data_IF_506101321105
#
_entry.id   IF_506101321105
#
_cell.length_a   1.000
_cell.length_b   1.000
_cell.length_c   1.000
_cell.angle_alpha   90.00
_cell.angle_beta   90.00
_cell.angle_gamma   90.00
#
_symmetry.space_group_name_H-M   'P 1'
#
loop_
_entity.id
_entity.type
_entity.pdbx_description
1 polymer ?
#
# COMPACT_ATOMS: atom_id res chain seq x y z
N UNK A 1 -9.23 -10.53 -36.73
CA UNK A 1 -10.15 -9.51 -36.64
C UNK A 1 -9.21 -7.95 -35.52
N UNK A 2 -9.17 -6.78 -35.97
CA UNK A 2 -8.55 -6.28 -34.55
C UNK A 2 -9.95 -5.85 -34.12
N UNK A 3 -9.25 -6.19 -32.48
CA UNK A 3 -10.56 -6.00 -31.71
C UNK A 3 -11.28 -4.46 -31.25
N UNK A 4 -11.94 -4.13 -31.60
CA UNK A 4 -12.73 -2.54 -31.79
C UNK A 4 -12.42 -2.22 -30.37
N UNK A 5 -12.33 -2.91 -29.34
CA UNK A 5 -12.21 -2.78 -27.87
C UNK A 5 -11.09 -1.67 -27.33
N UNK A 6 -9.83 -2.69 -27.95
CA UNK A 6 -8.60 -2.31 -27.62
C UNK A 6 -9.04 -1.14 -28.48
N UNK A 7 -8.46 -1.26 -29.62
CA UNK A 7 -8.17 0.67 -30.68
C UNK A 7 -9.35 1.85 -29.97
N UNK A 8 -10.31 1.48 -29.04
CA UNK A 8 -10.80 2.73 -28.92
C UNK A 8 -10.09 2.84 -27.19
N UNK A 9 -9.42 1.95 -26.42
CA UNK A 9 -8.36 2.46 -25.32
C UNK A 9 -7.69 2.75 -25.74
N UNK A 10 -6.44 2.26 -27.10
CA UNK A 10 -5.55 3.46 -27.59
C UNK A 10 -5.86 4.70 -27.97
N UNK A 11 -6.82 4.76 -29.00
CA UNK A 11 -7.41 6.04 -29.29
C UNK A 11 -7.74 7.29 -27.91
N UNK A 12 -8.43 6.76 -26.48
CA UNK A 12 -8.52 6.93 -25.63
C UNK A 12 -7.20 7.53 -24.97
N UNK A 13 -6.27 7.13 -24.84
CA UNK A 13 -4.73 6.98 -24.02
C UNK A 13 -4.09 8.41 -25.19
N UNK A 14 -4.08 8.06 -26.43
CA UNK A 14 -3.57 9.26 -27.58
C UNK A 14 -3.78 10.36 -27.49
N UNK A 15 -5.31 10.98 -26.83
CA UNK A 15 -5.95 12.05 -27.06
C UNK A 15 -6.56 12.34 -25.80
N UNK A 16 -6.41 11.68 -24.37
CA UNK A 16 -6.60 12.11 -23.49
C UNK A 16 -5.23 12.19 -22.78
N UNK A 17 -4.45 10.99 -22.88
CA UNK A 17 -3.32 11.49 -21.74
C UNK A 17 -1.88 11.90 -22.25
N UNK A 18 -1.85 11.92 -23.99
CA UNK A 18 -0.78 12.37 -24.61
C UNK A 18 -0.95 13.52 -25.64
N UNK A 19 -2.54 13.51 -25.31
CA UNK A 19 -2.56 14.87 -26.29
C UNK A 19 -2.50 15.31 -27.60
N UNK A 20 -2.82 14.25 -28.25
CA UNK A 20 -2.90 14.14 -29.54
C UNK A 20 -4.18 14.59 -30.56
N UNK A 21 -3.78 15.26 -31.26
CA UNK A 21 -5.12 15.99 -31.75
C UNK A 21 -5.25 15.19 -33.04
N UNK A 22 -6.44 14.39 -33.19
CA UNK A 22 -6.75 13.38 -33.70
C UNK A 22 -8.02 14.18 -34.89
N UNK A 23 -8.14 14.10 -36.21
CA UNK A 23 -9.29 14.58 -37.12
C UNK A 23 -10.34 13.88 -36.44
N UNK A 24 -11.86 14.72 -36.52
CA UNK A 24 -12.71 13.60 -36.62
C UNK A 24 -13.35 12.59 -37.51
N UNK A 25 -12.86 13.37 -38.84
CA UNK A 25 -13.01 12.43 -40.36
C UNK A 25 -12.08 10.85 -40.16
N UNK A 26 -10.90 10.99 -39.71
CA UNK A 26 -10.23 9.61 -39.13
C UNK A 26 -11.68 8.57 -38.25
N UNK A 27 -11.65 9.29 -37.13
CA UNK A 27 -13.08 8.23 -36.42
C UNK A 27 -13.89 7.62 -37.01
N UNK A 28 -14.90 8.33 -37.49
CA UNK A 28 -15.69 8.30 -38.78
C UNK A 28 -15.26 6.98 -39.72
N UNK A 29 -14.50 7.14 -40.41
CA UNK A 29 -13.76 6.08 -41.35
C UNK A 29 -13.31 4.81 -40.16
N UNK A 30 -12.85 4.68 -39.33
CA UNK A 30 -11.52 4.20 -38.68
C UNK A 30 -13.02 3.11 -38.05
N UNK A 31 -13.85 3.30 -37.58
CA UNK A 31 -14.77 2.81 -37.12
C UNK A 31 -15.90 2.28 -38.07
N UNK A 32 -16.09 3.07 -38.75
CA UNK A 32 -17.09 2.46 -40.03
C UNK A 32 -18.51 3.36 -39.68
N UNK A 33 -18.36 4.44 -38.83
CA UNK A 33 -19.59 5.14 -38.37
C UNK A 33 -20.17 6.63 -39.54
N UNK A 34 -21.31 6.33 -39.74
CA UNK A 34 -21.45 7.48 -40.53
C UNK A 34 -21.36 8.95 -40.38
N UNK A 35 -20.98 9.45 -41.01
CA UNK A 35 -20.87 10.90 -40.54
C UNK A 35 -22.71 11.89 -40.09
N UNK A 36 -23.02 12.05 -39.48
CA UNK A 36 -24.36 12.64 -38.88
C UNK A 36 -24.39 13.34 -39.76
N UNK A 37 -26.04 13.69 -41.01
CA UNK A 37 -26.40 14.53 -41.94
C UNK A 37 -26.63 16.36 -40.85
N UNK A 38 -26.95 17.16 -41.74
CA UNK A 38 -27.08 17.97 -41.08
C UNK A 38 -28.48 18.90 -41.19
N UNK A 39 -28.34 18.69 -39.51
CA UNK A 39 -29.60 18.96 -38.89
C UNK A 39 -30.46 17.41 -38.04
N UNK A 40 -29.62 16.21 -38.05
CA UNK A 40 -29.40 15.07 -36.91
C UNK A 40 -28.86 15.58 -35.77
N UNK A 41 -29.67 14.94 -34.58
CA UNK A 41 -29.93 15.16 -33.64
C UNK A 41 -28.42 14.35 -32.84
N UNK A 42 -27.21 14.90 -32.97
CA UNK A 42 -26.53 14.06 -32.26
C UNK A 42 -26.39 13.74 -30.70
N UNK A 43 -25.92 13.10 -29.91
CA UNK A 43 -25.76 12.71 -28.64
C UNK A 43 -24.73 13.47 -28.19
N UNK A 44 -24.73 14.41 -27.84
CA UNK A 44 -23.39 15.63 -27.35
C UNK A 44 -23.18 14.67 -25.86
N UNK A 45 -21.78 14.45 -25.87
CA UNK A 45 -21.12 14.19 -24.38
C UNK A 45 -22.01 15.00 -23.39
N UNK A 46 -21.84 15.11 -22.18
CA UNK A 46 -22.26 16.05 -21.31
C UNK A 46 -21.05 16.98 -21.47
N UNK A 47 -20.95 18.16 -21.91
CA UNK A 47 -20.35 19.19 -21.60
C UNK A 47 -20.41 19.45 -20.57
N UNK A 48 -19.03 19.29 -19.82
CA UNK A 48 -18.65 20.13 -19.03
C UNK A 48 -19.31 21.78 -18.97
N UNK A 49 -20.22 22.19 -18.51
CA UNK A 49 -20.85 23.62 -18.35
C UNK A 49 -19.62 24.16 -17.70
N UNK A 50 -18.91 24.79 -17.87
CA UNK A 50 -18.11 25.70 -17.20
C UNK A 50 -18.84 26.13 -15.67
N UNK A 51 -19.50 25.18 -14.54
CA UNK A 51 -19.67 25.31 -13.62
C UNK A 51 -18.77 26.67 -12.86
N UNK A 52 -19.22 27.83 -12.71
CA UNK A 52 -18.80 28.72 -11.55
C UNK A 52 -18.13 27.74 -10.72
N UNK A 53 -16.79 27.84 -10.07
CA UNK A 53 -16.15 26.95 -9.42
C UNK A 53 -16.35 26.35 -8.29
N UNK A 54 -17.31 25.79 -8.07
CA UNK A 54 -18.36 24.92 -6.71
C UNK A 54 -17.59 24.19 -6.44
N UNK A 55 -16.56 24.17 -5.29
CA UNK A 55 -16.60 23.35 -3.92
C UNK A 55 -16.22 22.14 -4.40
N UNK A 56 -15.09 21.43 -5.38
CA UNK A 56 -14.88 20.27 -6.00
C UNK A 56 -13.30 20.34 -5.44
N UNK A 57 -13.16 21.65 -4.54
CA UNK A 57 -11.75 21.67 -4.36
C UNK A 57 -12.06 21.11 -3.05
N UNK A 58 -12.72 21.25 -1.97
CA UNK A 58 -13.03 20.76 -0.81
C UNK A 58 -13.42 20.02 -0.71
N UNK A 59 -13.92 19.50 -1.71
CA UNK A 59 -14.43 17.28 -1.26
C UNK A 59 -13.03 16.76 -1.68
N UNK A 60 -12.75 17.10 -2.90
CA UNK A 60 -10.71 16.81 -2.96
C UNK A 60 -9.90 16.58 -1.85
N UNK A 61 -9.97 18.01 -0.76
CA UNK A 61 -9.60 17.77 -0.44
C UNK A 61 -9.88 17.58 1.27
N UNK A 62 -10.98 17.09 1.23
CA UNK A 62 -12.03 16.35 2.64
C UNK A 62 -11.50 14.79 2.47
N UNK A 63 -11.48 14.59 1.30
CA UNK A 63 -11.28 13.05 1.27
C UNK A 63 -9.24 12.87 1.08
N UNK A 64 -8.57 13.93 1.40
CA UNK A 64 -7.20 13.41 1.08
C UNK A 64 -7.39 13.81 2.93
N UNK A 65 -7.82 14.73 3.20
CA UNK A 65 -7.50 14.79 5.28
C UNK A 65 -8.13 13.69 5.48
N UNK A 66 -9.22 12.81 4.91
CA UNK A 66 -9.77 11.47 5.62
C UNK A 66 -8.96 10.40 5.24
N UNK A 67 -8.23 10.43 4.77
CA UNK A 67 -6.88 9.76 4.83
C UNK A 67 -6.01 9.81 5.53
N UNK A 68 -4.99 11.07 5.81
CA UNK A 68 -4.05 11.74 6.62
C UNK A 68 -4.20 11.41 8.02
N UNK A 69 -5.36 11.46 9.05
CA UNK A 69 -5.37 11.56 9.78
C UNK A 69 -5.71 9.68 10.47
N UNK A 70 -5.83 8.81 9.72
CA UNK A 70 -6.10 7.53 9.63
C UNK A 70 -4.17 7.00 9.23
N UNK A 71 -3.70 7.23 8.55
CA UNK A 71 -2.11 7.27 8.36
C UNK A 71 -1.44 7.46 9.76
N UNK A 72 -1.68 9.03 9.86
CA UNK A 72 -1.33 9.23 11.40
C UNK A 72 -1.54 8.51 12.77
N UNK A 73 -2.55 8.43 12.60
CA UNK A 73 -2.76 6.66 13.72
C UNK A 73 -2.14 5.82 13.37
N UNK A 74 -2.04 5.38 12.23
CA UNK A 74 -1.39 3.94 12.27
C UNK A 74 0.04 4.57 12.58
N UNK A 75 0.54 5.08 12.07
CA UNK A 75 1.94 6.19 11.99
C UNK A 75 2.86 6.02 13.63
N UNK A 76 1.71 6.09 14.44
CA UNK A 76 1.59 6.58 15.46
C UNK A 76 1.65 5.06 16.81
N UNK A 77 1.10 4.64 16.05
CA UNK A 77 0.72 2.81 16.64
C UNK A 77 2.22 2.04 16.46
N UNK A 78 2.73 2.31 15.18
CA UNK A 78 3.64 1.43 14.73
C UNK A 78 4.43 2.11 15.38
N UNK A 79 5.24 3.48 16.14
CA UNK A 79 6.24 4.43 16.69
C UNK A 79 6.60 3.47 18.09
N UNK A 80 4.70 3.55 18.53
CA UNK A 80 4.73 3.21 20.27
C UNK A 80 5.27 1.73 20.27
N UNK A 81 4.60 0.59 19.37
CA UNK A 81 5.05 -0.77 18.96
C UNK A 81 6.85 -0.87 18.89
N UNK A 82 7.57 -0.24 17.81
CA UNK A 82 8.91 -0.73 17.80
C UNK A 82 9.55 0.28 19.12
N UNK A 83 9.05 1.34 20.01
CA UNK A 83 9.62 2.11 20.86
C UNK A 83 9.37 1.05 22.17
N UNK A 84 8.34 -0.12 22.25
CA UNK A 84 8.12 -1.08 23.24
C UNK A 84 9.06 -2.46 22.89
N UNK A 85 9.15 -2.92 21.59
CA UNK A 85 9.61 -3.64 20.97
C UNK A 85 11.06 -4.00 21.24
N UNK A 86 11.94 -2.59 21.37
CA UNK A 86 13.34 -2.47 21.59
C UNK A 86 14.03 -3.42 22.93
N UNK A 87 12.84 -2.55 24.25
CA UNK A 87 12.90 -3.34 25.31
C UNK A 87 12.85 -4.55 25.31
N UNK A 88 11.86 -5.26 24.29
CA UNK A 88 11.56 -7.08 24.59
C UNK A 88 12.47 -7.95 23.54
N UNK A 89 13.33 -7.09 22.78
CA UNK A 89 14.49 -7.46 22.26
C UNK A 89 15.56 -7.78 22.82
N UNK A 90 15.52 -6.56 23.37
CA UNK A 90 16.85 -6.31 24.03
C UNK A 90 17.26 -7.35 25.49
N UNK A 91 15.95 -7.61 25.80
CA UNK A 91 16.10 -8.68 26.49
C UNK A 91 16.13 -10.20 26.16
N UNK A 92 15.57 -9.74 24.77
CA UNK A 92 15.63 -11.62 24.13
C UNK A 92 17.08 -11.79 23.28
N UNK A 93 17.86 -10.43 23.15
CA UNK A 93 19.10 -11.01 22.99
C UNK A 93 20.06 -11.51 23.90
N UNK A 94 20.13 -11.07 25.40
CA UNK A 94 20.97 -11.09 26.09
C UNK A 94 21.48 -12.71 26.38
N UNK A 95 20.78 -13.51 26.41
CA UNK A 95 21.33 -15.09 26.29
C UNK A 95 22.17 -15.30 25.29
N UNK A 96 22.22 -14.54 23.87
CA UNK A 96 23.12 -14.14 22.86
C UNK A 96 24.14 -13.64 23.40
N UNK A 97 24.15 -12.67 23.73
CA UNK A 97 25.34 -11.89 24.45
C UNK A 97 26.01 -13.14 25.65
N UNK A 98 25.21 -13.53 26.43
CA UNK A 98 26.25 -14.27 27.58
C UNK A 98 26.44 -15.81 27.19
N UNK A 99 26.41 -16.07 25.86
CA UNK A 99 26.84 -17.18 25.25
C UNK A 99 28.44 -16.54 24.52
N UNK A 100 28.06 -15.54 24.10
CA UNK A 100 29.43 -15.01 23.29
C UNK A 100 30.41 -14.87 24.42
N UNK A 101 30.04 -14.47 25.55
CA UNK A 101 30.63 -13.60 26.95
C UNK A 101 31.80 -15.13 27.40
N UNK A 102 30.71 -16.28 27.50
CA UNK A 102 31.55 -17.39 27.91
C UNK A 102 32.33 -18.07 26.97
N UNK A 103 32.15 -17.90 25.70
CA UNK A 103 33.22 -18.75 24.73
C UNK A 103 34.65 -17.44 24.67
N UNK A 104 35.77 -18.58 24.70
CA UNK A 104 37.21 -17.85 24.78
C UNK A 104 37.43 -17.65 23.24
N UNK A 105 36.79 -18.47 22.11
CA UNK A 105 37.37 -18.64 20.55
C UNK A 105 36.37 -18.82 19.78
N UNK A 106 36.49 -18.53 18.50
CA UNK A 106 35.12 -18.87 17.56
C UNK A 106 34.85 -20.20 17.28
N UNK A 107 35.89 -21.07 17.94
CA UNK A 107 35.88 -22.32 17.44
C UNK A 107 34.65 -22.85 18.44
N UNK A 108 34.65 -22.39 19.74
CA UNK A 108 34.09 -22.96 21.00
C UNK A 108 32.70 -22.46 20.50
N UNK A 109 32.87 -21.12 20.21
CA UNK A 109 31.30 -20.57 19.89
C UNK A 109 30.79 -21.75 18.86
N UNK A 110 31.47 -21.71 18.02
CA UNK A 110 31.07 -22.45 16.99
C UNK A 110 30.33 -23.99 16.73
N UNK A 111 31.45 -24.89 18.24
CA UNK A 111 30.67 -26.11 18.77
C UNK A 111 29.52 -25.77 19.80
N UNK A 112 29.09 -25.00 20.46
CA UNK A 112 27.98 -24.83 20.87
C UNK A 112 26.83 -24.42 19.90
N UNK A 113 27.41 -23.67 19.28
CA UNK A 113 26.34 -23.66 18.20
C UNK A 113 25.68 -24.34 17.42
N UNK A 114 26.56 -25.41 16.83
CA UNK A 114 26.29 -26.72 16.46
C UNK A 114 25.62 -27.83 17.53
N UNK A 115 25.74 -27.41 18.65
CA UNK A 115 25.12 -28.84 19.57
C UNK A 115 23.53 -28.10 19.59
N UNK A 116 22.51 -29.37 18.75
CA UNK A 116 21.22 -28.64 18.71
C UNK A 116 20.51 -28.87 20.43
N UNK A 117 20.91 -29.29 21.13
CA UNK A 117 20.51 -29.16 22.75
C UNK A 117 20.22 -28.08 23.39
N UNK A 118 22.02 -27.24 23.46
CA UNK A 118 22.27 -26.15 23.70
C UNK A 118 21.67 -24.85 22.76
N UNK A 119 21.25 -25.36 21.76
CA UNK A 119 20.63 -24.30 20.59
C UNK A 119 19.06 -24.07 20.93
N UNK A 120 18.60 -25.37 21.23
CA UNK A 120 16.97 -25.24 21.80
C UNK A 120 16.80 -24.64 23.15
N UNK A 121 17.60 -25.03 24.04
CA UNK A 121 17.59 -24.37 25.34
C UNK A 121 17.80 -22.60 25.55
N UNK A 122 18.50 -21.97 24.18
CA UNK A 122 18.74 -20.42 23.95
C UNK A 122 17.31 -20.27 23.49
N UNK A 123 17.08 -20.79 22.35
CA UNK A 123 15.86 -20.43 21.82
C UNK A 123 14.68 -20.39 22.87
N UNK A 124 14.75 -21.19 23.48
CA UNK A 124 13.79 -20.90 24.45
C UNK A 124 13.94 -20.13 25.86
N UNK A 125 15.07 -19.85 25.87
CA UNK A 125 15.49 -18.38 26.62
C UNK A 125 15.28 -17.22 25.93
N UNK A 126 15.06 -17.22 24.85
CA UNK A 126 14.77 -16.31 24.09
C UNK A 126 13.52 -15.93 23.61
N UNK A 127 12.54 -16.89 24.22
CA UNK A 127 10.97 -16.90 24.11
C UNK A 127 10.41 -15.48 24.82
N UNK A 128 9.57 -14.59 24.32
CA UNK A 128 9.31 -13.95 25.02
C UNK A 128 7.58 -13.38 24.72
N UNK A 129 7.09 -13.66 25.96
CA UNK A 129 5.27 -13.68 25.48
C UNK A 129 5.07 -12.06 25.39
N UNK A 130 6.03 -11.29 26.19
CA UNK A 130 5.30 -9.81 25.81
C UNK A 130 5.70 -9.48 24.56
N UNK A 131 6.70 -10.02 23.56
CA UNK A 131 6.69 -9.42 22.05
C UNK A 131 5.22 -9.89 21.55
N UNK A 132 5.14 -11.40 22.04
CA UNK A 132 3.47 -12.10 21.33
C UNK A 132 2.16 -10.96 21.46
N UNK A 133 2.19 -10.82 22.77
CA UNK A 133 1.03 -9.64 23.21
C UNK A 133 1.38 -8.57 22.15
N UNK A 134 2.09 -7.74 22.06
CA UNK A 134 2.51 -7.27 21.50
C UNK A 134 1.97 -7.05 20.00
N UNK A 135 2.30 -7.92 19.60
CA UNK A 135 1.99 -8.45 17.98
C UNK A 135 0.43 -8.38 17.62
N UNK A 136 -0.04 -9.22 19.29
CA UNK A 136 -1.61 -9.26 19.05
C UNK A 136 -2.03 -8.31 19.37
N UNK A 137 -1.84 -7.07 20.16
CA UNK A 137 -2.29 -5.99 20.39
C UNK A 137 -2.26 -5.18 18.90
N UNK A 138 -0.89 -5.04 17.67
CA UNK A 138 -0.83 -4.95 16.81
C UNK A 138 -1.98 -4.84 15.92
N UNK A 139 -2.34 -6.49 15.55
CA UNK A 139 -3.18 -7.11 14.67
C UNK A 139 -4.44 -6.74 15.18
N UNK A 140 -4.80 -6.91 16.33
CA UNK A 140 -5.99 -6.40 17.26
C UNK A 140 -6.22 -4.73 16.49
N UNK A 141 -5.61 -3.80 16.85
CA UNK A 141 -5.48 -1.98 16.63
C UNK A 141 -5.90 -1.92 14.87
N UNK A 142 -5.10 -2.86 14.04
CA UNK A 142 -5.04 -3.06 12.79
C UNK A 142 -6.75 -3.11 12.42
N UNK A 143 -7.10 -4.60 12.77
CA UNK A 143 -8.99 -5.02 12.61
C UNK A 143 -9.39 -3.65 13.05
N UNK A 144 -9.64 -3.20 14.26
CA UNK A 144 -10.32 -2.12 14.81
C UNK A 144 -10.08 -1.03 13.93
N UNK A 145 -8.57 -0.36 13.48
CA UNK A 145 -9.06 0.51 12.20
C UNK A 145 -9.83 0.35 11.11
N UNK A 146 -9.04 -0.55 10.26
CA UNK A 146 -9.57 -0.99 9.39
C UNK A 146 -11.83 -1.04 9.23
N UNK A 147 -11.81 -1.68 10.27
CA UNK A 147 -13.37 -1.73 10.35
C UNK A 147 -14.18 -0.20 10.73
N UNK A 148 -13.53 0.62 11.44
CA UNK A 148 -13.51 2.28 11.44
C UNK A 148 -13.71 2.71 10.09
N UNK A 149 -13.49 2.27 8.86
CA UNK A 149 -12.80 2.87 8.01
C UNK A 149 -14.02 1.89 6.68
N UNK A 150 -15.18 1.23 7.21
CA UNK A 150 -16.30 0.80 5.97
C UNK A 150 -17.83 1.40 6.94
#
# INVERSE_FOLDING_TARGET
>A
MEDQKEVVEIYRTLACDMGLEIPKSHIYKKFNIPKPEDGEEVLRPPQAAAQPPMETAEELKLKQEEGQKEQRQVDAIVSVANKQAEGIFREMVKPIFRLIDRAEDMDELQKVLKDEKGLRELYQEMESPELEDLIQQGIYLSHLIGRSMD
#
